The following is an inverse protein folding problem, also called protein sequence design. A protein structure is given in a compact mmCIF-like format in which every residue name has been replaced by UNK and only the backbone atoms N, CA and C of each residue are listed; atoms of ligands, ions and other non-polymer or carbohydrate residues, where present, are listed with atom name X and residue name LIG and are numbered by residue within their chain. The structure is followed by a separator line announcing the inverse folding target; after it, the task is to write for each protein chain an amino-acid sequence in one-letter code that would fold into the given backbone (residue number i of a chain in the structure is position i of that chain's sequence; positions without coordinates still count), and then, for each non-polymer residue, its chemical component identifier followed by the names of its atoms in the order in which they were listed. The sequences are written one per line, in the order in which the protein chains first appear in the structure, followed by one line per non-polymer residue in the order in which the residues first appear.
data_IF_648357851421
#
_entry.id   IF_648357851421
#
_cell.length_a   1.000
_cell.length_b   1.000
_cell.length_c   1.000
_cell.angle_alpha   90.00
_cell.angle_beta   90.00
_cell.angle_gamma   90.00
#
_symmetry.space_group_name_H-M   'P 1'
#
loop_
_entity.id
_entity.type
_entity.pdbx_description
1 polymer ?
#
# COMPACT_ATOMS: atom_id res chain seq x y z
N UNK A 1 9.68 -25.64 -1.56
CA UNK A 1 9.44 -24.77 -1.85
C UNK A 1 8.04 -24.43 -2.22
N UNK A 2 6.64 -24.35 -1.72
CA UNK A 2 5.76 -23.90 -2.80
C UNK A 2 5.77 -22.81 -3.23
N UNK A 3 5.62 -22.71 -4.80
CA UNK A 3 5.77 -21.71 -5.80
C UNK A 3 4.33 -20.61 -4.97
N UNK A 4 4.88 -19.40 -4.80
CA UNK A 4 3.90 -18.50 -4.86
C UNK A 4 3.25 -17.97 -5.89
N UNK A 5 1.99 -18.42 -6.31
CA UNK A 5 0.99 -18.45 -7.62
C UNK A 5 0.23 -16.85 -7.00
N UNK A 6 0.46 -15.98 -7.99
CA UNK A 6 -0.32 -14.77 -8.28
C UNK A 6 -1.42 -15.47 -9.03
N UNK A 7 -2.63 -14.46 -8.48
CA UNK A 7 -4.06 -14.62 -8.91
C UNK A 7 -4.38 -13.04 -9.58
N UNK A 8 -3.82 -12.17 -9.33
CA UNK A 8 -4.46 -10.53 -9.61
C UNK A 8 -3.24 -10.19 -10.27
N UNK A 9 -3.54 -9.25 -11.68
CA UNK A 9 -2.63 -8.66 -11.70
C UNK A 9 -2.47 -6.73 -10.76
N UNK A 10 -1.12 -6.60 -11.83
CA UNK A 10 -0.66 -4.91 -11.20
C UNK A 10 -1.83 -4.28 -10.89
N UNK A 11 -2.67 -4.50 -11.94
CA UNK A 11 -3.61 -3.20 -12.53
C UNK A 11 -5.19 -3.47 -11.33
N UNK A 12 -5.74 -4.69 -11.10
CA UNK A 12 -6.05 -5.03 -9.94
C UNK A 12 -5.70 -4.83 -8.63
N UNK A 13 -4.46 -5.16 -8.35
CA UNK A 13 -4.08 -4.63 -7.26
C UNK A 13 -3.92 -2.89 -7.15
N UNK A 14 -3.96 -2.12 -7.91
CA UNK A 14 -3.79 -0.55 -8.03
C UNK A 14 -4.91 -0.16 -7.56
N UNK A 15 -6.36 -0.93 -8.32
CA UNK A 15 -7.96 -0.39 -8.04
C UNK A 15 -8.16 -1.19 -6.46
N UNK A 16 -7.59 -2.24 -6.28
CA UNK A 16 -8.18 -3.09 -5.11
C UNK A 16 -7.32 -1.43 -3.55
N UNK A 17 -6.14 -0.99 -3.89
CA UNK A 17 -5.39 -0.19 -2.83
C UNK A 17 -6.41 1.25 -3.23
N UNK A 18 -6.55 1.38 -4.83
CA UNK A 18 -7.62 3.28 -4.51
C UNK A 18 -8.68 2.81 -4.15
N UNK A 19 -9.36 1.94 -3.99
CA UNK A 19 -10.89 2.04 -3.34
C UNK A 19 -10.73 1.84 -1.99
N UNK A 20 -9.61 1.34 -1.31
CA UNK A 20 -9.21 1.65 0.24
C UNK A 20 -8.38 3.14 0.35
N UNK A 21 -7.66 3.35 -0.67
CA UNK A 21 -7.41 5.30 -0.20
C UNK A 21 -8.76 5.87 -0.38
N UNK A 22 -9.49 5.61 -1.11
CA UNK A 22 -10.54 6.59 -1.62
C UNK A 22 -11.49 6.84 0.06
N UNK A 23 -11.79 5.20 0.83
CA UNK A 23 -12.36 5.32 1.78
C UNK A 23 -11.23 6.18 2.70
N UNK A 24 -10.35 5.79 2.91
CA UNK A 24 -9.42 6.86 3.85
C UNK A 24 -9.06 8.00 3.83
N UNK A 25 -8.63 8.21 2.72
CA UNK A 25 -7.78 10.01 2.20
C UNK A 25 -9.00 10.97 0.92
N UNK A 26 -10.35 10.28 1.23
CA UNK A 26 -11.15 11.04 0.31
C UNK A 26 -11.79 12.19 1.28
N UNK A 27 -11.41 11.56 2.62
CA UNK A 27 -12.11 13.40 3.55
C UNK A 27 -10.93 14.42 3.38
N UNK A 28 -9.45 13.95 3.31
CA UNK A 28 -8.77 14.92 3.43
C UNK A 28 -8.55 15.75 2.03
N UNK A 29 -9.16 15.23 0.95
CA UNK A 29 -8.48 15.54 -0.35
C UNK A 29 -9.43 16.72 -0.93
N UNK A 30 -8.58 17.71 -0.98
CA UNK A 30 -9.66 18.90 -1.33
C UNK A 30 -9.80 19.03 -2.98
N UNK A 31 -9.25 18.68 -3.65
CA UNK A 31 -10.25 18.37 -4.96
C UNK A 31 -9.78 16.94 -5.62
N UNK A 32 -10.69 16.66 -6.54
CA UNK A 32 -11.22 15.46 -6.95
C UNK A 32 -9.75 14.81 -8.46
N UNK A 33 -9.39 15.85 -8.61
CA UNK A 33 -8.25 15.89 -9.39
C UNK A 33 -7.07 15.07 -8.88
N UNK A 34 -7.05 15.57 -7.93
CA UNK A 34 -5.50 14.59 -7.34
C UNK A 34 -5.67 13.44 -6.98
N UNK A 35 -4.80 12.58 -7.31
CA UNK A 35 -4.91 11.40 -7.38
C UNK A 35 -4.26 10.76 -5.83
N UNK A 36 -5.03 9.54 -5.56
CA UNK A 36 -5.07 9.27 -4.17
C UNK A 36 -3.52 8.73 -3.79
N UNK A 37 -3.06 7.86 -5.01
CA UNK A 37 -1.74 7.12 -3.97
C UNK A 37 -0.94 7.77 -5.58
N UNK A 38 0.20 7.82 -5.17
CA UNK A 38 1.69 8.22 -5.71
C UNK A 38 1.81 7.19 -6.92
N UNK A 39 2.37 7.77 -7.89
CA UNK A 39 2.50 6.51 -9.22
C UNK A 39 3.90 5.52 -8.52
N UNK A 40 4.34 6.51 -7.50
CA UNK A 40 5.49 5.21 -6.87
C UNK A 40 4.86 3.96 -6.53
N UNK A 41 5.41 3.14 -6.72
CA UNK A 41 5.22 1.90 -5.69
C UNK A 41 6.20 1.11 -5.55
N UNK A 42 6.47 -0.22 -4.46
CA UNK A 42 7.06 -1.33 -4.89
C UNK A 42 6.54 -2.27 -4.88
N UNK A 43 7.43 -3.62 -5.56
CA UNK A 43 6.95 -4.37 -5.46
C UNK A 43 7.94 -5.67 -4.87
N UNK A 44 7.56 -6.47 -4.28
CA UNK A 44 8.04 -7.97 -3.53
C UNK A 44 7.71 -9.00 -4.12
N UNK A 45 8.02 -10.30 -4.09
CA UNK A 45 7.77 -11.25 -4.40
C UNK A 45 5.98 -11.75 -4.17
N UNK A 46 5.97 -11.62 -3.51
CA UNK A 46 4.07 -11.88 -3.04
C UNK A 46 3.05 -10.41 -2.82
N UNK A 47 4.06 -9.12 -2.89
CA UNK A 47 2.71 -8.60 -2.57
C UNK A 47 3.35 -7.04 -3.65
N UNK A 48 2.68 -5.85 -3.67
CA UNK A 48 2.78 -5.12 -4.05
C UNK A 48 2.07 -3.69 -3.01
N UNK A 49 3.21 -2.56 -3.21
CA UNK A 49 2.55 -1.80 -1.77
C UNK A 49 3.04 -0.74 -2.61
N UNK A 50 1.20 0.72 -2.51
CA UNK A 50 1.21 1.41 -2.56
C UNK A 50 1.45 3.00 -1.57
N UNK A 51 2.02 4.31 -2.08
CA UNK A 51 2.28 5.04 -1.45
C UNK A 51 1.00 5.82 -1.47
N UNK A 52 0.39 6.70 -0.50
CA UNK A 52 -0.58 8.24 -0.97
C UNK A 52 0.37 9.35 -1.52
N UNK A 53 -0.47 9.91 -2.24
CA UNK A 53 0.13 11.40 -2.44
C UNK A 53 0.08 11.98 -1.47
N UNK A 54 1.70 12.44 -1.48
CA UNK A 54 2.11 13.39 -0.79
C UNK A 54 0.98 14.80 -0.53
N UNK A 55 0.82 15.10 -1.76
CA UNK A 55 -0.40 16.39 -1.94
C UNK A 55 -1.52 16.65 -1.24
N UNK A 56 -1.90 15.48 -0.62
CA UNK A 56 -3.26 15.09 0.43
C UNK A 56 -2.44 15.23 1.85
N UNK A 57 -3.14 16.83 2.66
CA UNK A 57 -2.52 16.43 3.86
C UNK A 57 -3.52 16.85 4.65
N UNK A 58 -3.36 16.12 5.64
CA UNK A 58 -4.64 15.56 7.22
C UNK A 58 -4.53 16.03 8.25
N UNK A 59 -4.97 16.01 9.62
CA UNK A 59 -4.85 16.75 9.79
C UNK A 59 -4.05 16.60 10.86
N UNK A 60 -3.63 17.65 11.61
CA UNK A 60 -2.16 17.73 12.53
C UNK A 60 -2.93 17.24 13.69
N UNK A 61 -3.67 16.04 13.80
CA UNK A 61 -4.36 15.57 15.34
C UNK A 61 -3.31 15.11 16.46
N UNK A 62 -2.29 14.25 15.60
CA UNK A 62 -1.12 13.45 16.22
C UNK A 62 -1.53 12.04 15.86
N UNK A 63 -2.81 11.71 15.09
CA UNK A 63 -3.18 9.95 15.00
C UNK A 63 -2.82 10.04 13.69
N UNK A 64 -1.85 9.94 12.69
CA UNK A 64 -1.34 9.47 11.61
C UNK A 64 -1.92 8.23 11.02
N UNK A 65 -3.20 7.89 11.46
CA UNK A 65 -3.95 6.95 10.59
C UNK A 65 -4.55 6.91 9.35
N UNK A 66 -4.23 8.05 8.56
CA UNK A 66 -4.41 8.89 7.31
C UNK A 66 -3.10 8.57 6.51
N UNK A 67 -2.01 8.96 7.21
CA UNK A 67 -0.25 8.52 7.12
C UNK A 67 0.05 7.25 6.77
N UNK A 68 -0.63 6.47 5.67
CA UNK A 68 -0.18 4.58 5.58
C UNK A 68 -0.33 5.04 4.04
N UNK A 69 0.37 3.73 4.10
CA UNK A 69 0.78 3.13 2.58
C UNK A 69 -0.37 1.88 2.37
N UNK A 70 -0.30 1.31 1.45
CA UNK A 70 -1.51 0.53 1.15
C UNK A 70 -0.43 -0.87 0.43
N UNK A 71 -0.97 -1.84 1.53
CA UNK A 71 -0.14 -3.64 1.42
C UNK A 71 -1.64 -4.57 0.42
N UNK A 72 -1.18 -4.73 -1.03
CA UNK A 72 -1.71 -5.67 -2.11
C UNK A 72 -1.33 -7.14 -1.94
N UNK A 73 -1.54 -8.06 -1.45
CA UNK A 73 -0.83 -9.74 -1.59
C UNK A 73 -1.31 -9.54 -3.51
N UNK A 74 -0.47 -10.14 -3.66
CA UNK A 74 -0.33 -11.25 -5.18
C UNK A 74 -1.83 -11.80 -5.44
N UNK A 75 -2.10 -12.54 -4.32
CA UNK A 75 -3.79 -13.05 -4.28
C UNK A 75 -4.94 -11.98 -3.98
N UNK A 76 -4.80 -10.85 -3.72
CA UNK A 76 -5.83 -10.20 -3.70
C UNK A 76 -6.51 -9.68 -2.48
N UNK A 77 -5.51 -9.64 -1.27
CA UNK A 77 -5.99 -9.75 0.09
C UNK A 77 -5.03 -7.79 0.09
N UNK A 78 -5.99 -7.04 0.76
CA UNK A 78 -6.01 -5.39 1.02
C UNK A 78 -5.39 -5.45 2.40
N UNK A 79 -4.02 -4.47 2.92
CA UNK A 79 -3.90 -3.58 4.29
C UNK A 79 -3.47 -2.32 3.92
N UNK A 80 -3.40 -1.77 5.46
CA UNK A 80 -2.48 -0.88 5.63
C UNK A 80 -1.18 -0.78 6.20
N UNK A 81 -0.13 -0.33 5.58
CA UNK A 81 1.10 -0.69 6.65
C UNK A 81 1.51 1.20 6.93
N UNK A 82 2.65 1.10 7.75
CA UNK A 82 3.08 2.30 8.17
C UNK A 82 3.67 2.86 7.04
N UNK A 83 3.88 4.08 6.97
CA UNK A 83 4.62 4.81 5.54
C UNK A 83 5.30 5.00 6.11
N UNK A 84 6.67 4.36 5.47
CA UNK A 84 8.35 4.29 5.66
C UNK A 84 9.33 4.44 4.78
N UNK A 85 8.56 5.21 3.68
CA UNK A 85 8.90 5.76 2.49
C UNK A 85 10.33 6.72 2.50
N UNK A 86 10.09 7.54 4.11
CA UNK A 86 11.59 8.19 4.65
C UNK A 86 12.79 7.66 5.25
N UNK A 87 12.14 5.85 4.91
CA UNK A 87 13.43 5.68 5.41
C UNK A 87 13.47 4.18 4.48
N UNK A 88 14.55 3.91 3.34
CA UNK A 88 14.26 3.34 2.28
C UNK A 88 15.07 2.02 2.76
N UNK A 89 15.85 1.93 3.51
CA UNK A 89 16.36 1.06 3.96
C UNK A 89 15.38 -0.14 5.54
N UNK A 90 14.74 0.64 5.91
CA UNK A 90 14.07 -0.27 6.44
C UNK A 90 12.39 -0.66 6.21
N UNK A 91 12.54 0.35 4.73
CA UNK A 91 11.54 -0.28 3.67
C UNK A 91 11.57 -1.24 3.60
N UNK A 92 12.59 -1.36 2.57
CA UNK A 92 13.39 -2.47 2.31
C UNK A 92 13.19 -4.24 2.68
N UNK A 93 13.58 -3.80 4.14
CA UNK A 93 13.63 -4.77 5.08
C UNK A 93 12.26 -5.35 5.35
N UNK A 94 11.44 -4.47 5.34
CA UNK A 94 9.82 -4.41 6.00
C UNK A 94 9.02 -5.50 4.92
N UNK A 95 8.88 -4.43 4.34
CA UNK A 95 8.52 -4.95 2.52
C UNK A 95 8.65 -6.58 2.55
N UNK A 96 9.82 -7.08 2.40
CA UNK A 96 10.16 -8.70 2.47
C UNK A 96 10.14 -9.14 3.22
N UNK A 97 10.05 -9.04 4.80
CA UNK A 97 9.35 -9.56 5.94
C UNK A 97 7.54 -9.62 6.01
N UNK A 98 7.37 -9.26 5.18
CA UNK A 98 5.60 -9.09 5.03
C UNK A 98 5.43 -9.95 3.56
N UNK A 99 6.19 -9.61 2.12
CA UNK A 99 6.44 -10.80 1.82
C UNK A 99 6.44 -11.56 1.77
N UNK A 100 7.57 -12.57 2.92
CA UNK A 100 7.99 -13.54 3.30
C UNK A 100 6.41 -14.26 4.10
N UNK A 101 5.52 -12.96 5.28
CA UNK A 101 4.57 -13.34 5.71
C UNK A 101 3.11 -13.81 4.84
N UNK A 102 2.92 -13.46 4.04
CA UNK A 102 2.35 -13.46 2.97
C UNK A 102 2.59 -14.86 2.28
N UNK A 103 3.27 -15.30 2.25
CA UNK A 103 3.74 -16.98 1.54
C UNK A 103 3.53 -17.79 2.90
N UNK A 104 4.18 -17.71 3.72
CA UNK A 104 4.00 -18.58 5.34
C UNK A 104 2.12 -18.54 5.80
N UNK A 105 0.97 -17.44 5.11
CA UNK A 105 0.19 -17.30 5.53
C UNK A 105 -0.95 -17.98 3.79
N UNK A 106 0.01 -17.72 3.00
CA UNK A 106 -0.74 -18.46 1.84
C UNK A 106 -1.94 -17.58 1.04
N UNK A 107 -1.38 -15.99 1.47
CA UNK A 107 -2.29 -14.66 1.12
C UNK A 107 -1.33 -14.00 -0.02
#
# INVERSE_FOLDING_TARGET
MKEYIQTITLEEARQLADQLALIKLNPYRTNETIPLLSEHMLEAECCWFFFRNKQIVGPEDGFRSWDCAYSVSKRGDVGTIIDLSHDPEKLAAYIQQFSDRCKEMGV
#
